data_IF_254761703598
#
_entry.id   IF_254761703598
#
_cell.length_a   1.000
_cell.length_b   1.000
_cell.length_c   1.000
_cell.angle_alpha   90.00
_cell.angle_beta   90.00
_cell.angle_gamma   90.00
#
_symmetry.space_group_name_H-M   'P 1'
#
loop_
_entity.id
_entity.type
_entity.pdbx_description
1 polymer ?
#
# COMPACT_ATOMS: atom_id res chain seq x y z
N UNK A 1 16.70 -2.50 14.26
CA UNK A 1 16.52 -3.23 13.42
C UNK A 1 14.76 -2.77 12.41
N UNK A 2 14.89 -3.18 10.97
CA UNK A 2 13.94 -2.54 10.01
C UNK A 2 13.33 -2.97 9.92
N UNK A 3 11.50 -3.07 9.63
CA UNK A 3 10.51 -3.68 9.67
C UNK A 3 10.53 -3.86 8.11
N UNK A 4 10.65 -3.36 7.10
CA UNK A 4 10.69 -3.28 5.97
C UNK A 4 11.07 -2.47 4.79
N UNK A 5 11.08 -2.64 3.81
CA UNK A 5 12.06 -1.58 2.98
C UNK A 5 11.09 -1.15 1.70
N UNK A 6 11.18 -0.16 1.59
CA UNK A 6 10.36 0.36 0.22
C UNK A 6 10.50 0.64 -1.11
N UNK A 7 10.73 0.36 -2.52
CA UNK A 7 10.77 0.69 -3.80
C UNK A 7 9.75 1.69 -4.05
N UNK A 8 9.53 3.15 -3.94
CA UNK A 8 8.68 4.27 -4.32
C UNK A 8 8.95 4.51 -5.78
N UNK A 9 8.06 4.67 -6.12
CA UNK A 9 7.67 4.89 -7.88
C UNK A 9 7.18 6.24 -7.71
N UNK A 10 7.21 7.01 -8.69
CA UNK A 10 6.73 8.36 -8.91
C UNK A 10 6.54 8.51 -10.76
N UNK A 11 5.41 9.11 -11.12
CA UNK A 11 4.89 9.47 -11.85
C UNK A 11 3.72 9.45 -12.24
N UNK A 12 2.80 9.79 -13.25
CA UNK A 12 1.65 9.33 -13.61
C UNK A 12 0.90 8.30 -13.03
N UNK A 13 -0.16 8.49 -12.42
CA UNK A 13 -0.62 7.62 -11.85
C UNK A 13 -2.68 7.15 -12.86
N UNK A 14 -2.50 5.78 -13.11
CA UNK A 14 -4.23 5.47 -13.62
C UNK A 14 -5.47 5.58 -12.53
N UNK A 15 -5.04 6.88 -11.53
CA UNK A 15 -5.85 6.94 -10.50
C UNK A 15 -5.89 8.31 -9.89
N UNK A 16 -6.65 9.21 -9.48
CA UNK A 16 -6.57 10.45 -9.40
C UNK A 16 -7.07 11.29 -7.60
N UNK A 17 -6.56 10.17 -7.03
CA UNK A 17 -7.18 10.21 -5.52
C UNK A 17 -7.14 11.36 -4.99
N UNK A 18 -7.87 12.21 -4.34
CA UNK A 18 -8.10 13.98 -3.71
C UNK A 18 -7.07 13.40 -2.75
N UNK A 19 -7.02 12.82 -2.05
CA UNK A 19 -6.08 12.29 -0.69
C UNK A 19 -4.71 11.64 -0.77
N UNK A 20 -4.60 11.36 -2.03
CA UNK A 20 -2.75 10.63 -2.08
C UNK A 20 -1.91 11.11 -1.22
N UNK A 21 -1.48 10.78 -0.43
CA UNK A 21 -0.18 11.22 0.33
C UNK A 21 0.75 11.29 -0.36
N UNK A 22 1.25 11.21 -1.54
CA UNK A 22 2.35 11.11 -2.30
C UNK A 22 2.00 12.56 -2.64
N UNK A 23 1.32 13.69 -3.07
CA UNK A 23 1.07 14.86 -3.10
C UNK A 23 1.76 15.84 -2.23
N UNK A 24 1.91 15.46 -1.15
CA UNK A 24 2.54 15.78 -0.11
C UNK A 24 4.09 15.79 0.30
N UNK A 25 4.67 14.84 -0.77
CA UNK A 25 5.82 14.63 -0.68
C UNK A 25 6.73 16.15 -1.71
N UNK A 26 8.19 16.10 -1.05
CA UNK A 26 8.71 17.41 -2.21
C UNK A 26 8.83 16.91 -3.93
N UNK A 27 8.94 17.92 -4.48
CA UNK A 27 8.27 17.36 -6.29
C UNK A 27 9.99 16.68 -6.57
N UNK A 28 11.22 16.48 -5.47
CA UNK A 28 12.46 16.01 -5.97
C UNK A 28 12.03 14.41 -6.27
N UNK A 29 11.51 13.60 -5.13
CA UNK A 29 11.08 12.40 -4.72
C UNK A 29 9.72 12.64 -5.56
N UNK A 30 9.28 13.13 -6.33
CA UNK A 30 8.15 12.95 -7.33
C UNK A 30 8.24 12.94 -8.90
N UNK A 31 9.87 13.51 -9.75
CA UNK A 31 9.83 12.96 -10.82
C UNK A 31 9.61 11.35 -11.69
N UNK A 32 9.03 11.50 -12.56
CA UNK A 32 8.45 10.25 -12.48
C UNK A 32 10.12 9.21 -13.03
N UNK A 33 10.43 8.00 -12.52
CA UNK A 33 10.91 6.97 -12.81
C UNK A 33 10.32 5.69 -13.32
N UNK A 34 9.07 6.11 -13.79
CA UNK A 34 8.68 4.44 -14.33
C UNK A 34 8.89 3.62 -15.68
N UNK A 35 9.90 4.77 -16.49
CA UNK A 35 10.70 4.10 -17.54
C UNK A 35 12.26 3.80 -17.38
N UNK A 36 12.82 4.18 -15.93
CA UNK A 36 14.19 4.34 -15.82
C UNK A 36 14.60 2.89 -15.02
N UNK A 37 15.13 2.06 -15.82
CA UNK A 37 15.77 0.97 -15.14
C UNK A 37 16.99 0.43 -15.38
N UNK A 38 18.01 0.16 -14.41
CA UNK A 38 17.22 -0.11 -13.24
C UNK A 38 16.87 0.80 -12.24
N UNK A 39 16.39 0.96 -11.00
CA UNK A 39 15.24 2.14 -10.72
C UNK A 39 17.05 2.63 -9.95
N UNK A 40 17.23 4.18 -10.08
CA UNK A 40 18.26 5.00 -9.14
C UNK A 40 18.48 4.29 -8.03
N UNK A 41 19.89 4.21 -7.79
CA UNK A 41 19.66 3.72 -6.30
C UNK A 41 20.00 2.48 -5.71
N UNK A 42 19.40 1.46 -6.68
CA UNK A 42 18.94 0.56 -6.25
C UNK A 42 20.08 -0.85 -5.63
N UNK A 43 21.47 -0.34 -6.48
CA UNK A 43 22.95 -1.30 -5.65
C UNK A 43 22.36 -0.71 -4.25
N UNK A 44 22.69 0.56 -3.79
CA UNK A 44 22.81 0.92 -2.41
C UNK A 44 21.71 0.30 -1.26
N UNK A 45 20.46 0.25 -2.26
CA UNK A 45 19.07 0.23 -2.00
C UNK A 45 19.48 -1.95 -1.37
N UNK A 46 19.76 -2.54 -2.33
CA UNK A 46 20.08 -3.76 -2.23
C UNK A 46 20.93 -4.12 -1.33
N UNK A 47 22.21 -3.64 -1.07
CA UNK A 47 23.15 -3.71 0.23
C UNK A 47 22.50 -3.61 0.94
N UNK A 48 21.85 -2.25 1.49
CA UNK A 48 21.50 -2.05 2.61
C UNK A 48 20.15 -2.94 3.29
N UNK A 49 19.39 -3.88 2.50
CA UNK A 49 18.55 -4.67 2.71
C UNK A 49 19.17 -5.63 3.50
N UNK A 50 20.23 -6.43 2.16
CA UNK A 50 20.93 -7.77 2.91
C UNK A 50 21.96 -7.36 3.44
N UNK A 51 22.38 -6.04 4.40
CA UNK A 51 23.05 -5.58 5.23
C UNK A 51 22.65 -6.10 6.73
N UNK A 52 21.46 -5.06 6.38
CA UNK A 52 20.06 -5.18 7.53
C UNK A 52 19.00 -6.17 7.61
N UNK A 53 19.26 -7.09 6.62
CA UNK A 53 18.91 -8.73 6.72
C UNK A 53 17.10 -8.29 6.98
N UNK A 54 16.24 -7.28 6.21
CA UNK A 54 15.26 -6.37 5.81
C UNK A 54 14.36 -7.66 5.58
N UNK A 55 13.56 -8.29 5.83
CA UNK A 55 13.16 -9.32 5.14
C UNK A 55 11.51 -9.30 4.00
N UNK A 56 10.99 -7.81 4.73
CA UNK A 56 9.42 -7.19 3.83
C UNK A 56 9.88 -6.39 2.81
N UNK A 57 10.06 -6.76 1.63
CA UNK A 57 10.39 -5.82 0.23
C UNK A 57 8.84 -5.07 0.19
N UNK A 58 8.49 -3.57 -0.31
CA UNK A 58 7.13 -3.86 -0.39
C UNK A 58 7.47 -2.29 -2.05
N UNK A 59 7.49 -2.86 -3.28
CA UNK A 59 7.12 -2.19 -3.98
C UNK A 59 5.63 -1.25 -4.36
N UNK A 60 6.33 0.27 -4.17
CA UNK A 60 5.11 0.66 -4.19
C UNK A 60 4.60 2.48 -4.59
N UNK A 61 3.90 3.02 -5.13
CA UNK A 61 4.11 4.07 -5.75
C UNK A 61 4.14 5.58 -4.96
N UNK A 62 4.42 6.80 -5.16
CA UNK A 62 4.10 7.56 -4.04
C UNK A 62 3.19 8.54 -4.65
N UNK A 63 3.09 9.02 -5.98
CA UNK A 63 2.01 9.22 -6.99
C UNK A 63 1.74 8.86 -7.87
N UNK A 64 1.98 7.39 -7.98
CA UNK A 64 1.64 6.60 -9.42
C UNK A 64 1.27 5.32 -8.69
N UNK A 65 0.80 4.14 -9.69
CA UNK A 65 0.77 3.17 -9.03
C UNK A 65 2.30 2.15 -9.73
N UNK A 66 2.70 1.50 -8.78
CA UNK A 66 3.82 0.53 -9.24
C UNK A 66 3.44 -0.48 -10.46
N UNK A 67 2.14 -1.03 -10.25
CA UNK A 67 1.78 -1.92 -11.82
C UNK A 67 2.49 -1.01 -13.33
N UNK A 68 2.03 0.59 -13.04
CA UNK A 68 2.88 1.30 -14.32
C UNK A 68 3.93 1.20 -14.71
N UNK A 69 4.90 0.54 -13.65
CA UNK A 69 6.24 0.74 -14.34
C UNK A 69 6.70 -0.24 -15.22
N UNK A 70 7.41 0.06 -15.99
CA UNK A 70 7.70 -0.44 -17.56
C UNK A 70 8.59 -2.00 -17.53
N UNK A 71 9.21 -1.99 -16.15
CA UNK A 71 10.85 -3.04 -16.25
C UNK A 71 9.79 -3.71 -14.96
N UNK A 72 8.47 -3.89 -14.38
CA UNK A 72 8.72 -4.52 -13.48
C UNK A 72 8.92 -5.90 -13.27
N UNK A 73 8.60 -6.76 -14.40
CA UNK A 73 9.21 -8.36 -14.22
C UNK A 73 10.52 -8.70 -14.33
N UNK A 74 11.31 -7.15 -14.98
CA UNK A 74 13.15 -7.57 -14.81
C UNK A 74 13.34 -7.27 -13.32
N UNK A 75 12.68 -6.09 -12.79
CA UNK A 75 13.21 -5.60 -11.40
C UNK A 75 12.90 -6.80 -10.72
N UNK A 76 12.08 -7.58 -10.29
CA UNK A 76 11.70 -8.75 -10.09
C UNK A 76 12.81 -9.99 -10.29
N UNK A 77 12.76 -9.69 -10.95
CA UNK A 77 13.98 -10.89 -11.51
C UNK A 77 15.42 -10.60 -10.52
N UNK A 78 15.67 -9.22 -10.93
CA UNK A 78 16.98 -8.93 -10.67
C UNK A 78 17.10 -8.67 -8.57
N UNK A 79 16.13 -8.61 -8.04
CA UNK A 79 15.49 -8.28 -6.29
C UNK A 79 15.84 -9.56 -5.96
N UNK A 80 14.71 -10.91 -6.84
CA UNK A 80 15.80 -12.38 -6.37
C UNK A 80 16.21 -12.71 -6.99
N UNK A 81 17.22 -12.09 -7.83
CA UNK A 81 18.86 -12.42 -7.36
C UNK A 81 19.91 -12.13 -6.77
N UNK A 82 19.26 -10.83 -6.21
CA UNK A 82 20.23 -10.33 -5.47
C UNK A 82 19.66 -9.97 -4.02
N UNK A 83 19.00 -9.98 -3.79
CA UNK A 83 18.55 -10.03 -2.17
C UNK A 83 18.26 -11.78 -1.51
N UNK A 84 19.14 -11.82 -0.18
CA UNK A 84 19.18 -12.70 0.60
C UNK A 84 17.73 -13.42 0.66
N UNK A 85 17.79 -15.06 1.01
CA UNK A 85 16.75 -15.82 0.45
C UNK A 85 15.82 -15.37 1.56
N UNK A 86 15.82 -14.67 1.94
CA UNK A 86 14.76 -14.38 3.13
C UNK A 86 13.71 -13.38 3.05
N UNK A 87 13.83 -12.51 1.98
CA UNK A 87 13.47 -11.23 1.68
C UNK A 87 12.43 -12.06 0.87
N UNK A 88 10.90 -11.01 0.89
CA UNK A 88 9.73 -11.37 0.72
C UNK A 88 9.28 -10.06 -0.33
N UNK A 89 8.89 -10.08 -1.45
CA UNK A 89 8.39 -9.28 -2.53
C UNK A 89 7.22 -8.91 -2.20
N UNK A 90 6.47 -7.93 -2.31
CA UNK A 90 5.41 -7.57 -1.86
C UNK A 90 5.27 -6.42 -3.18
N UNK A 91 3.82 -6.21 -3.53
CA UNK A 91 3.29 -4.65 -4.08
C UNK A 91 2.26 -4.40 -3.16
N UNK A 92 1.97 -3.02 -3.59
CA UNK A 92 0.92 -2.19 -2.91
C UNK A 92 0.49 -1.43 -4.01
N UNK A 93 -0.35 -1.69 -4.49
CA UNK A 93 -1.33 -0.95 -6.03
C UNK A 93 -2.85 -0.81 -5.71
N UNK A 94 -3.28 -0.14 -6.56
CA UNK A 94 -4.83 0.43 -6.86
C UNK A 94 -5.57 -0.99 -7.34
N UNK A 95 -5.05 -1.78 -8.11
CA UNK A 95 -5.39 -3.44 -8.62
C UNK A 95 -5.93 -2.97 -9.27
N UNK A 96 -5.90 -1.49 -10.44
CA UNK A 96 -6.90 -1.75 -12.00
C UNK A 96 -5.94 -2.33 -12.57
N UNK A 97 -4.32 -2.81 -12.86
CA UNK A 97 -3.57 -3.56 -13.31
C UNK A 97 -3.95 -4.73 -13.05
N UNK A 98 -4.03 -4.73 -12.18
CA UNK A 98 -3.85 -6.70 -11.47
C UNK A 98 -4.35 -7.42 -12.08
N UNK A 99 -5.78 -7.55 -12.87
CA UNK A 99 -5.96 -9.10 -13.83
C UNK A 99 -4.76 -8.91 -14.91
N UNK A 100 -5.35 -7.32 -15.73
CA UNK A 100 -4.11 -7.43 -17.15
C UNK A 100 -3.19 -7.63 -16.95
N UNK A 101 -2.46 -8.02 -15.75
CA UNK A 101 -0.97 -8.37 -15.60
C UNK A 101 -0.59 -9.14 -14.44
N UNK A 102 -1.67 -10.52 -14.51
CA UNK A 102 -1.84 -10.86 -13.69
C UNK A 102 -0.59 -12.15 -13.15
N UNK A 103 0.27 -12.27 -14.30
CA UNK A 103 1.51 -13.53 -14.63
C UNK A 103 2.76 -12.30 -13.34
N UNK A 104 2.73 -11.03 -13.84
CA UNK A 104 3.57 -10.36 -13.13
C UNK A 104 3.14 -10.26 -11.84
N UNK A 105 1.80 -10.15 -11.26
CA UNK A 105 1.31 -10.03 -10.04
C UNK A 105 1.77 -11.06 -8.95
N UNK A 106 1.37 -12.38 -10.06
CA UNK A 106 1.64 -13.63 -9.46
C UNK A 106 3.36 -13.83 -9.08
N UNK A 107 3.88 -12.97 -9.32
CA UNK A 107 5.54 -13.36 -9.55
C UNK A 107 5.72 -12.27 -7.66
N UNK A 108 4.82 -11.90 -7.04
CA UNK A 108 5.48 -11.38 -5.62
C UNK A 108 4.76 -12.64 -4.77
N UNK A 109 5.27 -12.21 -3.44
CA UNK A 109 5.14 -13.02 -2.12
C UNK A 109 3.79 -12.69 -1.75
N UNK A 110 3.61 -11.69 -2.00
CA UNK A 110 2.18 -11.17 -1.51
C UNK A 110 1.73 -9.77 -2.20
N UNK A 111 0.26 -9.64 -1.88
CA UNK A 111 -0.02 -8.14 -2.14
C UNK A 111 -1.28 -7.31 -1.35
N UNK A 112 -1.28 -5.90 -1.65
CA UNK A 112 -2.04 -5.42 -0.65
C UNK A 112 -3.01 -4.15 -2.03
N UNK A 113 -4.17 -4.15 -1.58
CA UNK A 113 -4.59 -3.49 -2.54
C UNK A 113 -5.75 -2.73 -2.09
N UNK A 114 -5.29 -1.16 -2.66
CA UNK A 114 -5.97 -0.03 -2.23
C UNK A 114 -7.26 -0.09 -2.84
N UNK A 115 -8.02 -0.31 -2.02
CA UNK A 115 -9.98 -0.50 -2.30
C UNK A 115 -10.86 -0.39 -1.17
N UNK A 116 -10.91 1.40 -1.53
CA UNK A 116 -12.27 1.90 -0.32
C UNK A 116 -13.44 1.87 -0.25
N UNK A 117 -13.66 1.02 -1.57
CA UNK A 117 -15.53 0.74 -1.45
C UNK A 117 -16.05 0.41 -3.02
N UNK A 118 -17.28 -0.95 -2.73
CA UNK A 118 -17.67 -0.99 -3.98
C UNK A 118 -18.54 -0.55 -4.77
N UNK A 119 -18.81 0.54 -3.98
CA UNK A 119 -20.21 1.31 -4.30
C UNK A 119 -19.22 2.32 -5.35
N UNK A 120 -19.72 2.92 -6.81
CA UNK A 120 -18.87 3.38 -7.95
C UNK A 120 -18.92 5.07 -7.05
N UNK A 121 -19.59 5.46 -6.83
CA UNK A 121 -19.76 7.01 -6.65
C UNK A 121 -18.97 7.30 -5.08
N UNK A 122 -18.57 6.25 -4.35
CA UNK A 122 -18.38 6.47 -3.27
C UNK A 122 -16.44 6.11 -3.59
N UNK A 123 -16.51 5.61 -4.86
CA UNK A 123 -15.21 4.75 -4.99
C UNK A 123 -14.45 6.07 -5.45
N UNK A 124 -15.10 6.93 -6.54
CA UNK A 124 -15.38 8.25 -7.30
C UNK A 124 -14.52 8.79 -6.33
N UNK A 125 -15.08 9.58 -5.15
CA UNK A 125 -14.96 10.65 -4.42
C UNK A 125 -13.54 9.77 -3.79
N UNK A 126 -12.78 8.81 -3.53
CA UNK A 126 -11.71 8.35 -2.99
C UNK A 126 -11.04 8.33 -4.19
N UNK A 127 -10.81 7.28 -5.02
CA UNK A 127 -9.60 7.53 -6.17
C UNK A 127 -9.87 8.01 -7.21
N UNK A 128 -10.86 9.08 -7.48
CA UNK A 128 -10.81 9.87 -8.61
C UNK A 128 -11.07 9.18 -9.72
N UNK A 129 -12.32 8.20 -10.03
CA UNK A 129 -12.63 7.10 -10.81
C UNK A 129 -13.55 6.45 -10.60
N UNK A 130 -15.12 6.59 -11.50
CA UNK A 130 -15.97 5.34 -10.84
C UNK A 130 -15.68 4.08 -11.37
N UNK A 131 -14.68 3.48 -11.91
CA UNK A 131 -14.21 2.24 -12.77
C UNK A 131 -13.77 1.29 -11.42
N UNK A 132 -14.65 0.93 -10.56
CA UNK A 132 -14.33 0.01 -9.74
C UNK A 132 -13.70 -1.41 -10.38
N UNK A 133 -12.35 -2.07 -9.81
CA UNK A 133 -11.83 -3.01 -9.66
C UNK A 133 -12.44 -3.92 -9.53
N UNK A 134 -12.56 -5.25 -10.69
CA UNK A 134 -13.01 -6.71 -10.07
C UNK A 134 -12.33 -6.95 -9.20
N UNK A 135 -12.56 -6.75 -7.60
CA UNK A 135 -11.68 -7.00 -6.76
C UNK A 135 -11.56 -8.91 -6.13
N UNK A 136 -13.06 -9.34 -6.63
CA UNK A 136 -13.45 -10.60 -6.84
C UNK A 136 -12.57 -11.42 -7.76
N UNK A 137 -12.91 -10.87 -9.09
CA UNK A 137 -12.15 -11.71 -10.08
C UNK A 137 -10.71 -11.80 -9.86
N UNK A 138 -9.60 -10.76 -9.52
CA UNK A 138 -8.28 -10.49 -8.66
C UNK A 138 -7.85 -11.45 -7.63
N UNK A 139 -8.65 -12.20 -6.52
CA UNK A 139 -8.83 -12.96 -5.83
C UNK A 139 -8.68 -14.05 -6.54
N UNK A 140 -9.84 -14.71 -7.05
CA UNK A 140 -9.62 -15.91 -7.86
C UNK A 140 -8.62 -16.14 -8.96
N UNK A 141 -7.81 -15.23 -9.32
CA UNK A 141 -6.81 -15.14 -10.49
C UNK A 141 -5.37 -15.28 -9.60
N UNK A 142 -5.41 -14.79 -8.71
CA UNK A 142 -4.20 -14.82 -7.56
C UNK A 142 -3.51 -16.04 -6.85
N UNK A 143 -2.90 -15.99 -7.45
CA UNK A 143 -1.97 -17.50 -6.85
C UNK A 143 -0.96 -16.79 -5.48
N UNK A 144 -1.15 -15.64 -4.91
CA UNK A 144 -0.93 -14.82 -3.94
C UNK A 144 -1.69 -14.58 -2.95
N UNK A 145 -1.20 -14.42 -1.67
CA UNK A 145 -2.13 -13.73 -0.23
C UNK A 145 -2.73 -12.15 -0.93
N UNK A 146 -3.26 -11.84 -1.22
CA UNK A 146 -3.56 -10.65 -0.96
C UNK A 146 -4.53 -10.16 0.13
N UNK A 147 -3.67 -8.57 0.19
CA UNK A 147 -4.51 -8.33 1.82
C UNK A 147 -5.65 -6.25 1.14
N UNK A 148 -6.39 -6.30 1.78
CA UNK A 148 -7.14 -5.09 0.87
C UNK A 148 -7.15 -4.49 2.26
N UNK A 149 -6.75 -2.69 1.55
CA UNK A 149 -6.47 -1.74 2.58
C UNK A 149 -7.42 -0.78 1.81
N UNK A 150 -8.30 -0.15 3.22
CA UNK A 150 -9.26 0.88 2.55
C UNK A 150 -8.59 2.14 3.53
N UNK A 151 -8.58 3.27 3.09
CA UNK A 151 -8.52 4.32 3.73
C UNK A 151 -10.19 4.74 4.07
N UNK A 152 -10.42 5.10 5.36
CA UNK A 152 -11.52 5.73 5.88
C UNK A 152 -11.82 7.28 6.31
N UNK A 153 -13.02 7.48 5.56
CA UNK A 153 -13.16 8.84 5.58
C UNK A 153 -14.76 9.26 5.42
N UNK A 154 -14.98 10.79 5.85
CA UNK A 154 -16.62 10.91 5.49
C UNK A 154 -17.43 10.01 4.62
N UNK A 155 -16.58 9.99 3.14
CA UNK A 155 -17.51 9.54 2.36
C UNK A 155 -18.04 7.77 2.14
N UNK A 156 -16.90 7.17 2.98
CA UNK A 156 -17.10 5.53 3.21
C UNK A 156 -17.42 5.10 4.64
N UNK A 157 -17.27 5.94 5.79
CA UNK A 157 -17.34 5.44 6.98
C UNK A 157 -18.74 5.12 7.22
N UNK A 158 -19.81 5.08 6.43
CA UNK A 158 -21.02 4.93 6.56
C UNK A 158 -21.33 3.68 5.99
N UNK A 159 -20.16 2.95 5.44
CA UNK A 159 -20.59 1.86 4.59
C UNK A 159 -19.73 0.92 5.18
N UNK A 160 -18.90 1.16 5.94
CA UNK A 160 -17.76 0.37 6.62
C UNK A 160 -18.33 -1.48 7.16
N UNK A 161 -19.35 -1.69 7.76
CA UNK A 161 -20.24 -2.65 7.64
C UNK A 161 -20.07 -3.76 6.71
N UNK A 162 -20.89 -3.05 5.37
CA UNK A 162 -21.13 -3.73 4.38
C UNK A 162 -20.35 -3.81 3.45
N UNK A 163 -18.69 -3.11 3.61
CA UNK A 163 -17.95 -3.21 2.98
C UNK A 163 -17.24 -4.49 3.48
N UNK A 164 -17.41 -4.55 5.11
CA UNK A 164 -16.70 -5.25 5.25
C UNK A 164 -17.12 -6.86 5.01
N UNK A 165 -18.56 -6.95 5.03
CA UNK A 165 -19.39 -8.19 4.57
C UNK A 165 -19.31 -8.64 3.13
N UNK A 166 -19.05 -7.43 2.78
CA UNK A 166 -18.93 -7.48 0.94
C UNK A 166 -17.40 -8.59 1.01
N UNK A 167 -16.57 -7.98 1.48
CA UNK A 167 -14.92 -8.53 1.47
C UNK A 167 -14.79 -9.75 1.80
N UNK A 168 -15.61 -9.88 2.95
CA UNK A 168 -15.87 -11.41 3.81
C UNK A 168 -16.40 -12.42 2.59
N UNK A 169 -17.65 -11.90 1.94
CA UNK A 169 -18.32 -12.93 1.04
C UNK A 169 -17.22 -13.27 -0.12
N UNK A 170 -16.34 -12.27 -0.96
CA UNK A 170 -16.09 -12.51 -1.68
C UNK A 170 -14.40 -12.92 -1.30
N UNK A 171 -14.13 -13.53 -0.23
CA UNK A 171 -13.23 -14.13 0.31
C UNK A 171 -11.66 -13.44 0.41
N UNK A 172 -11.68 -12.45 1.23
CA UNK A 172 -10.87 -11.62 1.53
C UNK A 172 -10.43 -12.40 3.11
N UNK A 173 -9.07 -12.13 3.28
CA UNK A 173 -8.67 -12.92 4.17
C UNK A 173 -8.12 -11.88 5.77
N UNK A 174 -7.55 -10.72 4.67
CA UNK A 174 -6.62 -9.47 5.65
C UNK A 174 -7.06 -8.56 5.41
N UNK A 175 -8.09 -7.61 5.99
CA UNK A 175 -8.34 -6.49 5.72
C UNK A 175 -7.89 -5.34 6.68
N UNK A 176 -7.47 -4.13 6.34
CA UNK A 176 -7.22 -3.20 6.87
C UNK A 176 -7.21 -1.62 6.63
N UNK A 177 -7.93 -1.17 7.62
CA UNK A 177 -8.81 0.19 7.53
C UNK A 177 -7.83 0.97 7.80
N UNK A 178 -7.46 2.36 7.60
CA UNK A 178 -6.63 2.85 7.59
C UNK A 178 -7.03 4.73 8.01
N UNK A 179 -6.51 5.35 9.11
CA UNK A 179 -7.14 6.57 9.02
C UNK A 179 -6.03 7.52 8.16
N UNK A 180 -6.98 8.42 7.61
CA UNK A 180 -5.86 8.96 6.84
C UNK A 180 -5.28 10.00 7.02
N UNK A 181 -3.85 10.46 6.51
CA UNK A 181 -2.71 11.03 7.21
C UNK A 181 -3.41 12.67 8.00
N UNK A 182 -3.08 12.80 8.43
CA UNK A 182 -3.46 14.12 9.43
C UNK A 182 -4.60 14.27 9.50
N UNK A 183 -5.63 13.08 9.37
CA UNK A 183 -7.20 13.54 10.00
C UNK A 183 -7.04 13.49 11.49
N UNK A 184 -7.51 14.09 12.15
CA UNK A 184 -7.94 14.39 13.53
C UNK A 184 -9.27 13.80 13.38
N UNK A 185 -10.75 13.66 13.14
CA UNK A 185 -11.82 13.28 12.97
C UNK A 185 -11.73 11.58 13.76
N UNK A 186 -12.28 10.68 14.13
CA UNK A 186 -12.26 9.66 14.69
C UNK A 186 -13.79 8.64 14.08
N UNK A 187 -13.64 7.72 13.07
CA UNK A 187 -14.66 7.09 12.25
C UNK A 187 -15.05 5.76 13.32
N UNK A 188 -15.96 5.55 13.63
CA UNK A 188 -16.56 4.16 14.07
C UNK A 188 -15.73 3.31 13.08
N UNK A 189 -14.92 2.79 13.35
CA UNK A 189 -14.52 1.26 12.44
C UNK A 189 -14.95 0.26 13.23
N UNK A 190 -15.84 -0.47 13.28
CA UNK A 190 -16.10 -2.04 13.90
C UNK A 190 -15.92 -1.61 15.28
N UNK A 191 -15.96 -0.56 16.43
CA UNK A 191 -15.10 -0.63 17.52
C UNK A 191 -15.59 -1.58 18.60
N UNK A 192 -17.48 -2.15 18.18
CA UNK A 192 -18.20 -2.90 18.92
C UNK A 192 -17.21 -4.59 18.58
N UNK A 193 -16.12 -4.77 17.80
CA UNK A 193 -15.83 -6.09 17.65
C UNK A 193 -14.14 -6.68 18.83
N UNK A 194 -14.28 -7.17 19.26
CA UNK A 194 -13.49 -7.89 20.48
C UNK A 194 -12.05 -7.64 19.36
N UNK A 195 -10.85 -6.77 20.27
CA UNK A 195 -9.91 -6.73 19.71
C UNK A 195 -9.24 -8.05 19.88
N UNK A 196 -8.56 -9.52 18.84
CA UNK A 196 -7.26 -10.55 19.56
C UNK A 196 -6.26 -10.40 19.75
N UNK A 197 -5.78 -9.23 19.52
CA UNK A 197 -4.21 -8.84 19.39
C UNK A 197 -3.60 -7.61 19.12
N UNK A 198 -2.93 -7.19 19.66
CA UNK A 198 -2.00 -6.02 18.91
C UNK A 198 -1.25 -6.35 17.60
N UNK A 199 -0.76 -5.38 16.74
CA UNK A 199 -0.25 -5.70 15.71
C UNK A 199 1.17 -4.12 15.22
N UNK A 200 1.73 -4.20 15.81
CA UNK A 200 2.86 -2.58 15.57
C UNK A 200 1.84 -1.20 16.11
N UNK A 201 1.49 -1.59 17.33
CA UNK A 201 0.70 -0.85 18.01
C UNK A 201 -0.70 -0.43 17.80
N UNK A 202 -1.55 -1.23 16.53
CA UNK A 202 -2.56 -1.49 16.23
C UNK A 202 -3.49 -2.40 16.66
N UNK A 203 -4.98 -2.15 16.66
CA UNK A 203 -5.69 -3.45 16.99
C UNK A 203 -6.00 -4.19 16.08
N UNK A 204 -6.40 -5.45 16.22
CA UNK A 204 -6.45 -6.19 14.99
C UNK A 204 -7.83 -7.69 15.80
N UNK A 205 -8.82 -7.24 14.91
CA UNK A 205 -10.03 -7.74 15.11
C UNK A 205 -10.43 -9.06 14.71
N UNK A 206 -10.98 -9.97 14.75
CA UNK A 206 -11.52 -10.73 14.14
C UNK A 206 -12.92 -11.22 13.38
N UNK A 207 -13.48 -10.90 11.76
CA UNK A 207 -15.22 -10.89 11.60
C UNK A 207 -15.07 -12.17 10.84
N UNK A 208 -15.96 -13.19 11.74
CA UNK A 208 -15.63 -14.40 10.95
C UNK A 208 -14.64 -15.09 10.27
N UNK A 209 -13.72 -15.44 10.87
CA UNK A 209 -12.03 -15.74 10.06
C UNK A 209 -11.18 -14.52 9.19
N UNK A 210 -12.02 -13.37 8.98
CA UNK A 210 -11.09 -12.55 8.30
C UNK A 210 -10.33 -11.29 9.25
N UNK A 211 -8.97 -11.39 9.02
CA UNK A 211 -8.18 -10.35 10.35
C UNK A 211 -8.52 -9.09 9.73
N UNK A 212 -9.23 -7.96 10.71
CA UNK A 212 -9.18 -6.64 10.18
C UNK A 212 -8.39 -6.09 11.33
N UNK A 213 -7.13 -5.35 10.88
CA UNK A 213 -6.34 -4.25 11.39
C UNK A 213 -7.22 -2.99 11.40
N UNK A 214 -7.78 -2.32 12.37
CA UNK A 214 -7.48 -0.55 12.27
C UNK A 214 -6.15 -0.01 12.44
N UNK A 215 -5.65 0.49 11.51
CA UNK A 215 -4.16 1.18 11.55
C UNK A 215 -4.07 2.49 11.48
N UNK A 216 -3.55 2.94 12.45
CA UNK A 216 -3.08 4.38 12.88
C UNK A 216 -1.81 5.12 12.72
N UNK A 217 -1.31 5.73 11.97
CA UNK A 217 -0.33 6.21 11.96
C UNK A 217 0.30 6.97 12.59
N UNK A 218 -0.15 7.41 13.58
CA UNK A 218 0.24 8.51 15.08
C UNK A 218 0.29 7.09 16.60
N UNK A 219 0.06 6.00 16.36
CA UNK A 219 0.81 4.85 16.76
C UNK A 219 1.16 3.63 16.34
N UNK A 220 1.83 3.84 14.89
CA UNK A 220 2.64 2.88 14.31
C UNK A 220 3.95 2.66 14.65
N UNK A 221 4.18 2.05 15.22
CA UNK A 221 5.49 1.51 15.73
C UNK A 221 6.61 0.44 14.24
N UNK A 222 6.59 1.54 13.12
CA UNK A 222 7.45 0.87 12.16
C UNK A 222 8.32 1.39 11.79
N UNK A 223 9.62 0.90 11.46
CA UNK A 223 11.08 1.41 10.93
C UNK A 223 10.75 1.31 9.27
N UNK A 224 11.49 1.65 8.29
CA UNK A 224 11.84 1.18 7.13
C UNK A 224 12.89 2.08 6.77
N UNK A 225 13.13 1.18 5.43
CA UNK A 225 14.59 1.74 4.28
C UNK A 225 13.50 2.79 3.21
N UNK A 226 13.38 4.01 2.39
CA UNK A 226 12.87 3.91 1.32
C UNK A 226 13.80 4.18 0.34
N UNK A 227 13.52 3.66 -0.59
CA UNK A 227 14.29 4.55 -2.15
C UNK A 227 13.93 4.93 -2.85
N UNK A 228 13.70 6.26 -2.85
CA UNK A 228 13.03 7.12 -3.36
C UNK A 228 13.41 7.30 -5.36
N UNK A 229 12.07 7.62 -5.87
CA UNK A 229 12.21 8.18 -7.11
C UNK A 229 13.50 8.45 -7.96
N UNK A 230 14.37 9.03 -6.76
CA UNK A 230 15.17 9.99 -7.58
C UNK A 230 16.80 9.28 -7.02
N UNK A 231 16.57 8.20 -6.45
CA UNK A 231 17.46 6.98 -6.06
C UNK A 231 18.04 7.20 -4.86
N UNK A 232 17.76 8.48 -3.55
CA UNK A 232 17.74 8.43 -2.47
C UNK A 232 17.11 7.75 -1.85
N UNK A 233 18.27 7.15 -0.76
CA UNK A 233 17.77 6.30 0.76
C UNK A 233 17.89 6.89 2.16
N UNK A 234 16.05 7.19 2.27
CA UNK A 234 15.81 7.40 3.75
C UNK A 234 14.80 6.39 4.86
N UNK A 235 15.12 6.83 6.07
CA UNK A 235 15.03 5.89 6.93
C UNK A 235 13.54 6.17 7.14
N UNK A 236 13.02 7.22 7.01
CA UNK A 236 11.12 8.16 7.26
C UNK A 236 11.01 7.96 6.03
N UNK A 237 9.84 7.75 5.93
CA UNK A 237 8.60 8.42 5.15
C UNK A 237 8.38 10.06 5.34
N UNK A 238 8.86 10.68 4.55
CA UNK A 238 9.47 12.14 4.46
C UNK A 238 8.16 13.36 5.01
N UNK A 239 7.45 12.12 5.16
CA UNK A 239 5.78 12.31 5.61
C UNK A 239 5.76 12.99 6.99
N UNK A 240 6.95 12.55 7.79
CA UNK A 240 6.85 12.12 9.48
C UNK A 240 7.51 13.30 9.78
N UNK A 241 8.34 13.68 9.35
CA UNK A 241 9.31 15.60 9.62
C UNK A 241 8.73 16.73 9.70
N UNK A 242 7.75 16.69 9.21
CA UNK A 242 7.17 18.31 8.92
C UNK A 242 6.00 17.95 9.55
N UNK A 243 5.87 18.73 10.99
CA UNK A 243 4.80 19.01 12.15
C UNK A 243 3.67 19.78 10.95
N UNK A 244 4.51 20.97 10.17
CA UNK A 244 3.60 22.36 9.70
C UNK A 244 2.43 21.40 8.50
N UNK A 245 2.41 20.24 8.19
CA UNK A 245 1.63 20.51 7.27
C UNK A 245 0.45 19.95 7.58
N UNK A 246 -0.18 19.90 8.81
CA UNK A 246 -1.85 20.25 9.44
C UNK A 246 -2.68 20.45 8.88
N UNK A 247 -1.90 21.83 8.29
CA UNK A 247 -2.99 23.49 8.30
C UNK A 247 -2.69 23.82 6.38
N UNK A 248 -3.53 23.15 5.75
CA UNK A 248 -4.12 23.88 4.81
C UNK A 248 -5.47 23.89 4.46
N UNK A 249 -6.66 24.43 4.75
CA UNK A 249 -7.66 24.34 4.72
C UNK A 249 -7.95 24.14 3.00
#
# INVERSE_FOLDING_TARGET
MYDFANILFAGPCNRACPWCIGLRLPDRVNASNLGVYPPLGIDAFVETVNRERIAEIVLTGTVTDPQLYKHEARLLALLRERLHRAARLSIHTNGVLALRRIDVFNQYDRACISFPSFVPETYEKLMGSRRVPDLAAILRASRIPVKVSSVVNEHNAGEVREFVSECQRIGVRRLVFRRLYGETRTWNILHDLPVVRMFKGNPVMDFQGMEITRWDFDHSECRSINLFADGTLGTSYQLTETPELAHRE
#
